data_IF_472752017961
#
_entry.id   IF_472752017961
#
_cell.length_a   1.000
_cell.length_b   1.000
_cell.length_c   1.000
_cell.angle_alpha   90.00
_cell.angle_beta   90.00
_cell.angle_gamma   90.00
#
_symmetry.space_group_name_H-M   'P 1'
#
loop_
_entity.id
_entity.type
_entity.pdbx_description
1 polymer ?
#
# COMPACT_ATOMS: atom_id res chain seq x y z
N UNK A 1 2.02 -22.29 13.15
CA UNK A 1 2.28 -21.52 12.01
C UNK A 1 0.60 -20.60 12.33
N UNK A 2 0.57 -19.45 12.81
CA UNK A 2 0.37 -18.72 13.26
C UNK A 2 -0.96 -18.75 11.86
N UNK A 3 -1.88 -18.72 11.45
CA UNK A 3 -3.09 -19.13 10.44
C UNK A 3 -2.98 -16.81 9.69
N UNK A 4 -2.99 -16.36 10.82
CA UNK A 4 -3.09 -15.16 10.85
C UNK A 4 -1.63 -14.29 10.52
N UNK A 5 -0.77 -14.76 10.45
CA UNK A 5 0.78 -14.02 10.08
C UNK A 5 0.57 -13.77 9.03
N UNK A 6 1.47 -12.68 8.52
CA UNK A 6 1.68 -12.29 6.94
C UNK A 6 2.51 -13.58 6.60
N UNK A 7 2.37 -14.05 4.99
CA UNK A 7 3.58 -14.45 4.36
C UNK A 7 4.67 -13.46 4.15
N UNK A 8 6.06 -13.55 4.32
CA UNK A 8 7.07 -13.26 3.94
C UNK A 8 7.55 -12.77 2.98
N UNK A 9 7.45 -11.49 1.85
CA UNK A 9 7.74 -11.96 0.11
C UNK A 9 9.52 -11.92 0.20
N UNK A 10 9.99 -11.43 1.38
CA UNK A 10 11.32 -10.97 1.41
C UNK A 10 11.96 -10.58 -0.10
N UNK A 11 11.19 -9.09 0.25
CA UNK A 11 11.89 -8.46 -1.18
C UNK A 11 13.22 -8.28 -0.98
N UNK A 12 13.59 -8.11 -2.16
CA UNK A 12 15.34 -8.19 -1.80
C UNK A 12 16.31 -8.74 -0.79
N UNK A 13 15.32 -10.11 -0.76
CA UNK A 13 16.34 -10.60 0.10
C UNK A 13 15.98 -10.24 1.80
N UNK A 14 15.42 -9.29 2.13
CA UNK A 14 15.28 -8.99 3.48
C UNK A 14 14.05 -9.40 3.90
N UNK A 15 13.94 -9.65 4.88
CA UNK A 15 12.66 -9.57 5.40
C UNK A 15 11.78 -9.16 6.36
N UNK A 16 10.73 -8.98 6.24
CA UNK A 16 9.80 -7.78 6.69
C UNK A 16 9.69 -6.93 6.02
N UNK A 17 9.94 -6.40 5.00
CA UNK A 17 9.98 -5.48 4.03
C UNK A 17 8.24 -5.64 2.93
N UNK A 18 7.88 -6.59 2.22
CA UNK A 18 6.44 -6.41 1.92
C UNK A 18 6.16 -8.04 2.23
N UNK A 19 4.37 -7.79 2.88
CA UNK A 19 3.86 -9.45 2.87
C UNK A 19 2.69 -9.45 2.46
N UNK A 20 2.23 -10.39 2.10
CA UNK A 20 1.37 -10.47 2.15
C UNK A 20 -0.01 -11.65 2.73
N UNK A 21 -1.35 -11.95 2.57
CA UNK A 21 -2.08 -12.37 3.83
C UNK A 21 -2.60 -13.59 2.91
N UNK A 22 -2.97 -14.77 3.55
CA UNK A 22 -4.05 -15.78 3.35
C UNK A 22 -4.98 -15.00 4.16
N UNK A 23 -6.40 -15.14 3.10
CA UNK A 23 -8.07 -15.10 3.71
C UNK A 23 -8.57 -15.94 3.38
N UNK A 24 -9.14 -17.28 4.18
CA UNK A 24 -10.07 -17.74 3.72
C UNK A 24 -11.64 -16.83 3.86
N UNK A 25 -12.36 -17.71 2.66
CA UNK A 25 -13.53 -16.58 2.38
C UNK A 25 -14.55 -17.55 2.10
N UNK A 26 -16.09 -17.01 2.16
CA UNK A 26 -16.99 -17.82 1.66
C UNK A 26 -17.47 -18.55 0.28
N UNK A 27 -15.85 -17.85 -0.54
CA UNK A 27 -16.23 -18.29 -1.96
C UNK A 27 -14.72 -18.88 -2.55
N UNK A 28 -13.83 -19.50 -1.52
CA UNK A 28 -12.74 -20.16 -1.48
C UNK A 28 -11.60 -19.26 -1.04
N UNK A 29 -10.12 -19.57 -1.22
CA UNK A 29 -9.07 -18.77 -1.14
C UNK A 29 -8.52 -17.72 -1.47
N UNK A 30 -8.35 -16.42 -0.52
CA UNK A 30 -8.10 -15.45 -0.85
C UNK A 30 -6.56 -14.82 -0.60
N UNK A 31 -5.86 -14.20 -1.53
CA UNK A 31 -4.47 -13.37 -1.32
C UNK A 31 -4.95 -12.20 -1.21
N UNK A 32 -4.58 -11.46 -0.14
CA UNK A 32 -4.59 -10.39 0.03
C UNK A 32 -3.30 -9.41 -0.64
N UNK A 33 -3.03 -8.82 -1.08
CA UNK A 33 -1.96 -8.21 -2.34
C UNK A 33 -1.06 -9.59 -2.38
N UNK A 34 -0.33 -8.85 -3.32
CA UNK A 34 0.56 -10.16 -3.92
C UNK A 34 2.00 -9.86 -4.10
N UNK A 35 2.61 -8.72 -3.47
CA UNK A 35 3.93 -8.32 -4.17
C UNK A 35 4.06 -7.62 -5.37
N UNK A 36 5.40 -7.33 -5.59
CA UNK A 36 6.01 -7.60 -7.11
C UNK A 36 6.65 -8.61 -7.34
N UNK A 37 6.73 -9.00 -8.92
CA UNK A 37 6.88 -9.87 -9.36
C UNK A 37 8.36 -11.15 -9.18
N UNK A 38 8.85 -10.07 -8.67
CA UNK A 38 10.30 -10.59 -8.92
C UNK A 38 9.92 -10.94 -6.99
N UNK A 39 9.09 -11.45 -6.53
CA UNK A 39 8.37 -11.96 -5.20
C UNK A 39 7.76 -13.41 -5.37
N UNK A 40 7.68 -13.36 -6.65
CA UNK A 40 6.64 -14.41 -6.70
C UNK A 40 7.29 -15.90 -6.26
N UNK A 41 8.60 -16.15 -6.64
CA UNK A 41 9.42 -17.48 -6.33
C UNK A 41 9.36 -17.70 -4.52
N UNK A 42 9.61 -16.28 -3.98
CA UNK A 42 9.31 -16.62 -2.52
C UNK A 42 7.99 -16.79 -1.65
N UNK A 43 6.87 -16.09 -2.70
CA UNK A 43 5.29 -16.48 -2.22
C UNK A 43 4.87 -17.56 -2.86
N UNK A 44 5.67 -18.72 -3.99
CA UNK A 44 5.36 -20.41 -4.14
C UNK A 44 6.20 -20.97 -3.22
N UNK A 45 7.38 -20.47 -2.57
CA UNK A 45 7.92 -21.38 -1.35
C UNK A 45 7.41 -21.05 0.17
N UNK A 46 6.76 -19.91 0.11
CA UNK A 46 5.65 -19.67 1.29
C UNK A 46 4.30 -20.06 1.37
N UNK A 47 3.67 -20.47 0.15
CA UNK A 47 2.51 -21.51 -0.07
C UNK A 47 2.91 -22.98 -0.10
N UNK A 48 4.07 -23.44 -0.67
CA UNK A 48 4.27 -25.20 -0.37
C UNK A 48 4.55 -25.28 1.10
N UNK A 49 5.45 -24.25 1.87
CA UNK A 49 4.98 -24.77 3.23
C UNK A 49 4.42 -24.74 3.76
N UNK A 50 2.88 -24.37 3.34
CA UNK A 50 1.57 -24.58 3.77
C UNK A 50 1.03 -25.73 3.06
N UNK A 51 1.75 -26.27 2.19
CA UNK A 51 0.92 -27.37 1.34
C UNK A 51 0.19 -26.44 0.30
N UNK A 52 0.04 -25.39 -0.27
CA UNK A 52 -0.41 -24.47 -0.85
C UNK A 52 0.35 -24.45 -2.25
N UNK A 53 -0.36 -24.02 -3.36
CA UNK A 53 0.16 -23.54 -4.68
C UNK A 53 -0.69 -22.55 -4.73
N UNK A 54 -0.26 -21.93 -5.70
CA UNK A 54 -0.57 -20.29 -6.75
C UNK A 54 -1.95 -20.73 -7.18
N UNK A 55 -2.16 -22.24 -7.68
CA UNK A 55 -3.59 -22.72 -8.41
C UNK A 55 -4.30 -22.95 -7.25
N UNK A 56 -4.40 -22.77 -5.93
CA UNK A 56 -5.09 -22.97 -4.68
C UNK A 56 -5.59 -22.09 -4.42
N UNK A 57 -5.55 -20.18 -5.01
CA UNK A 57 -6.37 -19.25 -5.03
C UNK A 57 -7.32 -19.38 -5.72
N UNK A 58 -8.56 -19.02 -5.48
CA UNK A 58 -9.39 -18.41 -5.77
C UNK A 58 -9.48 -16.91 -6.71
N UNK A 59 -8.83 -16.45 -5.24
CA UNK A 59 -8.81 -14.74 -5.50
C UNK A 59 -8.08 -14.11 -5.06
N UNK A 60 -7.24 -12.97 -5.38
CA UNK A 60 -6.68 -11.24 -5.53
C UNK A 60 -7.30 -10.20 -4.66
N UNK A 61 -7.27 -10.09 -3.36
CA UNK A 61 -7.68 -8.35 -2.79
C UNK A 61 -6.70 -7.69 -2.94
N UNK A 62 -6.61 -6.88 -3.83
CA UNK A 62 -5.73 -5.80 -3.78
C UNK A 62 -6.46 -4.57 -3.12
N UNK A 63 -5.39 -4.21 -2.01
CA UNK A 63 -5.38 -2.77 -1.49
C UNK A 63 -5.79 -1.47 -2.45
N UNK A 64 -5.18 -1.59 -3.47
CA UNK A 64 -4.48 -0.84 -4.05
C UNK A 64 -3.48 -1.66 -5.47
N UNK A 65 -3.28 -0.48 -6.39
CA UNK A 65 -2.07 -0.27 -7.62
C UNK A 65 -0.65 -0.42 -7.63
N UNK A 66 -0.28 -0.15 -6.46
CA UNK A 66 1.23 0.24 -6.02
C UNK A 66 2.06 -1.15 -6.38
N UNK A 67 3.56 -1.28 -6.85
CA UNK A 67 4.04 -2.19 -7.25
C UNK A 67 4.55 -3.45 -6.32
N UNK A 68 4.36 -3.02 -4.99
CA UNK A 68 4.67 -3.50 -4.28
C UNK A 68 3.44 -3.99 -3.33
N UNK A 69 2.26 -4.01 -3.65
CA UNK A 69 1.02 -4.78 -3.58
C UNK A 69 0.24 -5.38 -4.42
N UNK A 70 0.62 -4.78 -6.10
CA UNK A 70 -0.12 -5.09 -7.51
C UNK A 70 0.68 -5.69 -8.57
N UNK A 71 1.89 -5.59 -8.28
CA UNK A 71 2.96 -5.52 -9.40
C UNK A 71 2.91 -7.54 -10.11
N UNK A 72 2.91 -8.32 -9.16
CA UNK A 72 2.67 -9.80 -9.18
C UNK A 72 1.19 -10.14 -10.08
N UNK A 73 0.42 -8.97 -9.78
CA UNK A 73 -0.83 -9.64 -10.20
C UNK A 73 -1.31 -10.25 -11.61
N UNK A 74 -0.82 -9.77 -13.09
CA UNK A 74 -0.93 -10.17 -14.31
C UNK A 74 0.25 -11.37 -14.24
N UNK A 75 1.34 -11.53 -13.36
CA UNK A 75 2.22 -12.76 -13.38
C UNK A 75 1.34 -14.03 -12.50
N UNK A 76 0.72 -13.47 -11.56
CA UNK A 76 -0.30 -15.05 -11.11
C UNK A 76 -1.37 -15.63 -12.11
N UNK A 77 -1.99 -14.57 -12.30
CA UNK A 77 -3.52 -14.62 -13.71
C UNK A 77 -2.97 -15.46 -14.24
N UNK A 78 -1.31 -14.88 -15.28
CA UNK A 78 -0.82 -16.28 -16.18
C UNK A 78 -0.60 -17.31 -15.79
N UNK A 79 -0.07 -17.41 -14.16
CA UNK A 79 0.38 -19.19 -13.59
C UNK A 79 -1.32 -19.60 -13.22
N UNK A 80 -2.40 -19.11 -13.15
CA UNK A 80 -3.81 -19.36 -12.63
C UNK A 80 -4.50 -18.75 -13.78
N UNK A 81 -5.19 -19.00 -14.76
CA UNK A 81 -5.87 -18.21 -15.20
C UNK A 81 -7.22 -17.87 -14.88
N UNK A 82 -7.69 -19.10 -13.71
CA UNK A 82 -9.15 -18.57 -13.38
C UNK A 82 -8.90 -17.50 -11.75
N UNK A 83 -7.85 -17.43 -11.64
CA UNK A 83 -7.43 -16.37 -10.54
C UNK A 83 -8.49 -15.03 -10.51
N UNK A 84 -9.33 -14.77 -10.02
CA UNK A 84 -10.41 -13.47 -10.13
C UNK A 84 -9.59 -12.33 -9.07
N UNK A 85 -9.53 -11.40 -9.68
CA UNK A 85 -8.90 -10.23 -9.12
C UNK A 85 -9.75 -9.09 -8.51
N UNK A 86 -9.88 -9.29 -7.87
CA UNK A 86 -10.80 -7.67 -6.93
C UNK A 86 -9.83 -6.37 -6.33
N UNK A 87 -10.21 -4.84 -7.26
CA UNK A 87 -9.78 -4.08 -7.48
C UNK A 87 -10.82 -2.79 -7.45
N UNK A 88 -10.58 -1.57 -6.89
CA UNK A 88 -11.02 -0.57 -7.32
C UNK A 88 -11.06 -0.27 -8.93
N UNK A 89 -12.42 0.20 -9.06
CA UNK A 89 -12.75 1.24 -10.19
C UNK A 89 -11.20 1.94 -10.59
N UNK A 90 -11.14 2.65 -10.35
CA UNK A 90 -9.91 3.13 -10.07
C UNK A 90 -8.63 3.20 -10.92
N UNK A 91 -8.17 1.90 -10.09
CA UNK A 91 -7.13 1.07 -10.11
C UNK A 91 -7.69 -0.06 -11.45
N UNK A 92 -8.26 -0.58 -11.93
CA UNK A 92 -8.79 -1.70 -12.83
C UNK A 92 -8.09 -1.63 -14.13
N UNK A 93 -8.32 -0.02 -14.81
CA UNK A 93 -7.73 0.19 -16.33
C UNK A 93 -6.43 0.07 -16.37
N UNK A 94 -5.59 0.17 -15.18
CA UNK A 94 -3.70 0.51 -14.79
C UNK A 94 -3.40 -1.23 -14.78
N UNK A 95 -3.87 -2.39 -14.29
CA UNK A 95 -3.87 -3.45 -14.43
C UNK A 95 -3.90 -4.14 -15.86
N UNK A 96 -5.04 -3.83 -16.58
CA UNK A 96 -5.71 -4.15 -17.94
C UNK A 96 -4.11 -3.66 -18.73
N UNK A 97 -4.06 -2.63 -18.80
CA UNK A 97 -2.90 -1.89 -19.29
C UNK A 97 -2.11 -1.22 -18.48
N UNK A 98 -1.05 -1.88 -18.05
CA UNK A 98 -0.31 -1.05 -16.94
C UNK A 98 0.51 -0.29 -17.58
N UNK A 99 0.85 -0.37 -18.68
CA UNK A 99 2.36 0.98 -19.73
C UNK A 99 1.84 2.13 -19.33
N UNK A 100 1.00 2.91 -18.66
CA UNK A 100 1.36 3.95 -17.73
C UNK A 100 1.38 3.55 -16.77
N UNK A 101 1.72 2.90 -15.53
CA UNK A 101 2.15 2.92 -14.42
C UNK A 101 4.16 2.14 -14.49
N UNK A 102 3.90 1.39 -15.25
CA UNK A 102 5.43 1.19 -15.97
C UNK A 102 6.21 2.08 -16.38
N UNK A 103 5.95 3.07 -17.15
CA UNK A 103 6.92 4.13 -17.58
C UNK A 103 6.65 5.17 -16.25
N UNK A 104 5.34 5.04 -15.43
CA UNK A 104 6.47 6.64 -14.55
C UNK A 104 7.04 5.70 -13.29
N UNK A 105 7.04 4.46 -13.07
CA UNK A 105 7.92 3.18 -12.21
C UNK A 105 8.92 3.38 -12.75
N UNK A 106 9.38 3.29 -13.88
CA UNK A 106 10.66 3.66 -14.50
C UNK A 106 10.89 5.08 -14.66
N UNK A 107 10.27 6.01 -14.48
CA UNK A 107 10.77 7.33 -14.43
C UNK A 107 11.66 7.46 -12.87
N UNK A 108 10.48 6.71 -11.97
CA UNK A 108 10.85 7.35 -10.67
C UNK A 108 12.73 6.44 -10.11
N UNK A 109 12.03 4.93 -10.54
CA UNK A 109 13.57 4.17 -10.23
C UNK A 109 14.51 3.76 -11.33
N UNK A 110 14.03 4.26 -12.55
CA UNK A 110 15.18 4.13 -13.19
C UNK A 110 16.28 2.66 -13.69
N UNK A 111 17.23 2.56 -13.75
CA UNK A 111 18.06 1.19 -14.27
C UNK A 111 17.31 -0.15 -13.01
N UNK A 112 17.26 0.82 -11.68
CA UNK A 112 16.90 -0.59 -10.61
C UNK A 112 15.67 -1.09 -10.69
N UNK A 113 14.36 -0.68 -12.07
CA UNK A 113 13.32 -0.97 -11.98
C UNK A 113 13.48 -2.35 -12.15
N UNK A 114 13.97 -3.05 -12.67
CA UNK A 114 13.38 -4.04 -13.06
C UNK A 114 13.96 -5.41 -12.14
N UNK A 115 15.08 -4.79 -11.31
CA UNK A 115 15.74 -5.71 -10.12
C UNK A 115 14.93 -5.60 -9.04
N UNK A 116 13.99 -4.39 -8.26
CA UNK A 116 12.86 -4.25 -7.84
C UNK A 116 12.25 -4.85 -8.22
N UNK A 117 11.24 -4.98 -9.28
CA UNK A 117 10.29 -4.83 -9.66
C UNK A 117 9.16 -6.12 -11.00
N UNK A 118 10.61 -6.24 -11.05
CA UNK A 118 10.69 -7.61 -12.26
C UNK A 118 9.53 -7.31 -13.22
N UNK A 119 8.66 -7.84 -13.92
CA UNK A 119 7.54 -8.01 -15.18
C UNK A 119 6.35 -7.48 -14.47
N UNK A 120 5.99 -6.30 -15.21
CA UNK A 120 4.28 -5.95 -15.21
C UNK A 120 3.60 -6.44 -16.14
N UNK A 121 2.86 -7.48 -15.72
CA UNK A 121 2.04 -8.04 -16.75
C UNK A 121 0.84 -7.96 -16.37
N UNK A 122 -0.20 -7.93 -17.87
CA UNK A 122 -1.35 -7.32 -17.96
C UNK A 122 -2.29 -8.40 -17.71
N UNK A 123 -3.55 -7.75 -16.48
CA UNK A 123 -4.31 -8.59 -16.11
C UNK A 123 -5.23 -8.60 -17.46
N UNK A 124 -5.71 -9.69 -17.57
CA UNK A 124 -6.75 -9.71 -18.48
C UNK A 124 -8.27 -9.06 -18.03
N UNK A 125 -8.80 -9.03 -18.53
CA UNK A 125 -10.35 -7.83 -18.45
C UNK A 125 -11.48 -8.95 -17.58
N UNK A 126 -11.45 -10.30 -18.05
CA UNK A 126 -12.15 -11.51 -17.79
C UNK A 126 -12.03 -11.75 -16.17
N UNK A 127 -10.62 -11.45 -15.89
CA UNK A 127 -10.00 -11.58 -14.81
C UNK A 127 -10.47 -10.47 -13.34
N UNK A 128 -10.96 -9.55 -14.26
CA UNK A 128 -10.74 -8.18 -13.33
C UNK A 128 -12.21 -8.08 -12.49
N UNK A 129 -12.74 -8.05 -11.67
CA UNK A 129 -13.40 -8.22 -10.68
C UNK A 129 -13.50 -6.51 -9.78
N UNK A 130 -14.61 -5.94 -10.11
CA UNK A 130 -14.31 -4.73 -9.54
C UNK A 130 -15.08 -4.54 -8.00
N UNK A 131 -14.31 -3.80 -6.93
CA UNK A 131 -14.31 -3.51 -5.76
C UNK A 131 -16.08 -3.22 -5.94
N UNK A 132 -16.90 -4.11 -4.75
CA UNK A 132 -18.15 -3.53 -3.93
C UNK A 132 -18.37 -3.40 -2.50
N UNK A 133 -19.31 -2.57 -2.06
CA UNK A 133 -19.20 -2.86 -0.71
C UNK A 133 -18.97 -3.85 0.15
N UNK A 134 -19.32 -5.16 -0.82
CA UNK A 134 -19.03 -6.31 0.07
C UNK A 134 -18.36 -7.33 -0.99
N UNK A 135 -17.26 -8.22 -0.56
CA UNK A 135 -16.31 -8.63 -1.51
C UNK A 135 -16.18 -10.15 -0.39
N UNK A 136 -16.75 -11.05 -1.05
CA UNK A 136 -16.27 -12.62 -0.83
C UNK A 136 -16.61 -12.89 0.66
N UNK A 137 -17.66 -12.10 1.68
CA UNK A 137 -18.34 -12.07 2.62
C UNK A 137 -17.29 -11.06 3.76
N UNK A 138 -16.29 -10.09 3.49
CA UNK A 138 -15.42 -9.25 3.66
C UNK A 138 -16.11 -7.49 3.41
N UNK A 139 -16.62 -7.16 3.99
CA UNK A 139 -16.79 -5.15 3.69
C UNK A 139 -15.37 -5.25 3.75
N UNK A 140 -15.63 -4.40 1.91
CA UNK A 140 -14.70 -3.72 0.90
C UNK A 140 -15.22 -2.18 1.34
N UNK A 141 -14.37 -1.38 1.51
CA UNK A 141 -14.32 0.16 1.32
C UNK A 141 -13.36 1.09 0.67
N UNK A 142 -13.53 2.09 -0.10
CA UNK A 142 -12.30 3.02 -0.54
C UNK A 142 -11.93 3.70 0.51
N UNK A 143 -10.38 3.84 1.12
CA UNK A 143 -9.25 4.55 1.83
C UNK A 143 -8.42 5.36 1.02
N UNK A 144 -9.23 6.21 0.29
CA UNK A 144 -8.22 7.30 -0.28
C UNK A 144 -7.50 7.90 0.34
N UNK A 145 -6.52 8.61 -0.17
CA UNK A 145 -5.26 9.52 0.33
C UNK A 145 -3.94 9.20 0.60
N UNK A 146 -2.97 8.34 0.81
CA UNK A 146 -1.87 6.89 0.02
C UNK A 146 -2.07 7.09 -1.46
N UNK A 147 -2.96 6.36 -1.95
CA UNK A 147 -3.77 6.51 -2.86
C UNK A 147 -5.23 6.83 -3.43
N UNK A 148 -5.21 7.49 -4.44
CA UNK A 148 -6.91 7.72 -4.84
C UNK A 148 -7.52 5.97 -5.29
N UNK A 149 -6.82 5.06 -5.48
CA UNK A 149 -7.09 3.87 -5.86
C UNK A 149 -7.56 3.05 -4.89
N UNK A 150 -6.98 2.86 -4.04
CA UNK A 150 -6.42 2.42 -2.47
C UNK A 150 -8.05 2.36 -1.81
N UNK A 151 -7.94 1.05 -1.37
CA UNK A 151 -9.50 0.38 -0.44
C UNK A 151 -8.88 -0.85 0.79
N UNK A 152 -9.68 -1.06 1.15
CA UNK A 152 -9.50 -1.78 2.69
C UNK A 152 -10.58 -2.47 3.02
N UNK A 153 -10.16 -3.99 3.21
CA UNK A 153 -11.04 -4.95 3.59
C UNK A 153 -11.09 -5.22 5.01
N UNK A 154 -12.28 -5.31 5.67
CA UNK A 154 -12.12 -5.65 7.04
C UNK A 154 -13.24 -7.65 6.90
N UNK A 155 -12.85 -8.58 7.21
CA UNK A 155 -13.14 -9.74 7.60
C UNK A 155 -14.29 -9.85 8.95
N UNK A 156 -14.79 -10.97 8.73
CA UNK A 156 -15.90 -11.04 9.66
C UNK A 156 -15.50 -11.40 11.51
N UNK A 157 -14.12 -11.54 11.30
CA UNK A 157 -13.45 -11.58 12.62
C UNK A 157 -12.71 -10.63 13.09
N UNK A 158 -12.88 -9.27 12.24
CA UNK A 158 -12.36 -7.72 12.94
C UNK A 158 -11.18 -7.87 12.45
N UNK A 159 -10.62 -8.52 11.87
CA UNK A 159 -9.17 -7.99 10.78
C UNK A 159 -9.38 -7.24 9.71
N UNK A 160 -9.08 -6.01 9.94
CA UNK A 160 -8.62 -5.00 9.15
C UNK A 160 -7.47 -5.06 8.35
N UNK A 161 -7.48 -5.60 6.67
CA UNK A 161 -6.45 -5.82 5.69
C UNK A 161 -6.84 -4.43 5.37
N UNK A 162 -5.25 -3.49 5.97
CA UNK A 162 -5.29 -2.32 6.02
C UNK A 162 -4.36 -1.60 4.78
N UNK A 163 -3.51 -2.46 3.31
CA UNK A 163 -2.85 -2.16 2.78
C UNK A 163 -1.69 -0.64 3.36
N UNK A 164 -1.76 0.21 2.93
CA UNK A 164 -0.80 1.67 3.24
C UNK A 164 -2.12 2.51 3.94
N UNK A 165 -2.80 2.32 4.03
CA UNK A 165 -4.19 3.13 4.70
C UNK A 165 -3.70 3.59 5.79
N UNK A 166 -3.25 2.90 6.82
CA UNK A 166 -2.92 2.63 8.36
C UNK A 166 -1.35 2.81 8.27
N UNK A 167 -0.78 3.09 7.39
CA UNK A 167 0.52 3.25 7.16
C UNK A 167 1.60 2.61 7.36
N UNK A 168 3.11 2.23 7.57
CA UNK A 168 4.19 0.97 8.08
C UNK A 168 4.34 1.65 9.48
N UNK A 169 4.36 -0.35 9.51
CA UNK A 169 5.13 -0.29 10.91
C UNK A 169 5.40 -2.04 11.15
N UNK A 170 6.97 -1.86 11.22
CA UNK A 170 7.95 -3.27 11.22
C UNK A 170 7.41 -3.97 12.49
N UNK A 171 6.85 -5.16 12.76
CA UNK A 171 6.66 -5.43 14.23
C UNK A 171 7.94 -6.25 14.51
N UNK A 172 8.31 -6.56 15.91
CA UNK A 172 7.34 -5.76 16.73
C UNK A 172 7.88 -4.23 17.19
N UNK A 173 8.11 -3.94 16.75
CA UNK A 173 8.04 -1.84 17.10
C UNK A 173 7.16 -1.12 16.80
N UNK A 174 6.96 0.32 17.69
CA UNK A 174 5.40 0.51 17.26
C UNK A 174 5.85 1.67 16.75
N UNK A 175 6.92 2.18 16.19
CA UNK A 175 7.27 3.36 14.84
C UNK A 175 5.97 3.02 13.60
N UNK A 176 4.84 4.21 13.76
CA UNK A 176 4.17 4.16 12.62
C UNK A 176 4.80 5.23 11.80
N UNK A 177 4.68 4.96 10.84
CA UNK A 177 4.75 6.48 9.87
C UNK A 177 3.92 6.14 8.71
N UNK A 178 3.41 7.36 7.64
CA UNK A 178 3.12 7.38 6.34
C UNK A 178 3.73 7.29 5.18
N UNK A 179 3.82 6.22 4.84
CA UNK A 179 4.04 6.30 3.30
C UNK A 179 3.54 7.16 2.19
N UNK A 180 4.40 8.10 1.63
CA UNK A 180 3.56 9.13 1.12
C UNK A 180 4.18 9.44 -0.66
N UNK A 181 4.15 7.99 -1.53
CA UNK A 181 4.52 8.36 -2.76
C UNK A 181 3.86 9.55 -4.01
N UNK A 182 4.52 9.73 -4.38
CA UNK A 182 4.09 10.18 -5.83
C UNK A 182 3.48 9.44 -6.41
N UNK A 183 2.35 9.83 -7.46
CA UNK A 183 1.90 10.74 -7.60
C UNK A 183 0.53 11.57 -6.50
N UNK A 184 -0.20 10.86 -6.09
CA UNK A 184 -1.70 11.34 -5.78
C UNK A 184 -1.97 11.46 -4.65
N UNK A 185 -0.28 11.51 -3.56
CA UNK A 185 -0.88 11.95 -2.06
C UNK A 185 -1.99 13.00 -1.25
N UNK A 186 -2.82 12.66 -0.77
CA UNK A 186 -4.13 13.72 -0.47
C UNK A 186 -3.83 13.76 1.04
N UNK A 187 -3.24 14.57 1.73
CA UNK A 187 -3.59 14.76 3.23
C UNK A 187 -4.92 14.57 4.16
N UNK A 188 -5.83 15.95 3.29
CA UNK A 188 -7.49 15.31 4.09
C UNK A 188 -8.40 14.18 3.30
N UNK A 189 -7.76 13.70 2.44
CA UNK A 189 -8.49 12.37 2.23
C UNK A 189 -7.89 11.52 3.09
N UNK A 190 -6.37 11.53 3.80
CA UNK A 190 -6.11 10.60 4.64
C UNK A 190 -6.74 10.66 5.60
N UNK A 191 -6.58 11.97 6.01
CA UNK A 191 -7.64 12.35 7.55
C UNK A 191 -8.85 11.35 7.36
N UNK A 192 -9.59 11.55 6.51
CA UNK A 192 -10.90 11.09 6.58
C UNK A 192 -11.27 9.83 6.30
N UNK A 193 -9.97 9.09 5.45
CA UNK A 193 -9.90 7.33 5.94
C UNK A 193 -9.63 6.77 7.09
N UNK A 194 -8.52 7.34 7.81
CA UNK A 194 -8.17 7.31 9.33
C UNK A 194 -9.77 7.26 10.34
N UNK A 195 -10.88 8.56 9.91
CA UNK A 195 -11.87 8.50 10.59
C UNK A 195 -12.41 7.13 10.48
N UNK A 196 -12.41 7.02 8.97
CA UNK A 196 -12.96 5.82 8.64
C UNK A 196 -13.27 4.36 9.05
N UNK A 197 -11.60 4.34 9.49
CA UNK A 197 -10.82 2.79 10.19
C UNK A 197 -11.64 3.14 11.61
N UNK A 198 -11.15 4.66 12.22
CA UNK A 198 -11.91 4.57 13.74
C UNK A 198 -12.78 4.02 13.99
N UNK A 199 -13.65 3.96 13.11
CA UNK A 199 -15.12 4.17 13.29
C UNK A 199 -15.68 2.55 13.30
N UNK A 200 -15.27 2.08 12.40
CA UNK A 200 -15.21 0.43 12.65
C UNK A 200 -14.86 -0.56 13.64
N UNK A 201 -13.88 0.46 14.53
CA UNK A 201 -13.26 0.12 15.39
C UNK A 201 -12.23 -1.36 15.18
N UNK A 202 -11.76 -1.44 13.96
CA UNK A 202 -11.25 -3.37 13.94
C UNK A 202 -10.64 -3.74 15.05
N UNK A 203 -10.46 -4.79 15.91
CA UNK A 203 -9.31 -5.19 16.75
C UNK A 203 -8.09 -5.10 16.48
N UNK A 204 -8.10 -5.35 15.06
CA UNK A 204 -6.51 -5.27 14.47
C UNK A 204 -6.46 -4.59 13.32
N UNK A 205 -5.07 -4.81 12.98
CA UNK A 205 -4.89 -4.04 11.39
C UNK A 205 -3.97 -5.39 10.80
N UNK A 206 -4.16 -5.56 9.85
CA UNK A 206 -3.50 -6.10 9.20
C UNK A 206 -2.13 -5.60 8.15
N UNK A 207 -1.09 -5.26 8.09
CA UNK A 207 -0.57 -4.52 7.35
C UNK A 207 0.98 -5.02 6.67
N UNK A 208 0.66 -4.79 5.54
CA UNK A 208 1.40 -5.58 4.43
C UNK A 208 3.14 -4.65 4.62
N UNK A 209 3.70 -3.68 5.54
CA UNK A 209 5.02 -3.25 5.91
C UNK A 209 4.51 -3.08 7.54
N UNK A 210 4.47 -4.04 8.14
CA UNK A 210 4.85 -5.46 8.19
C UNK A 210 4.35 -5.94 9.55
N UNK A 211 3.28 -6.69 9.23
CA UNK A 211 2.56 -7.71 10.15
C UNK A 211 1.17 -7.10 11.22
N UNK A 212 0.99 -7.93 12.06
CA UNK A 212 -0.33 -7.52 13.20
C UNK A 212 -0.07 -6.29 13.92
N UNK A 213 -0.80 -5.60 13.74
CA UNK A 213 -1.05 -4.00 14.79
C UNK A 213 -2.39 -4.57 15.77
N UNK A 214 -2.04 -5.21 17.15
CA UNK A 214 -3.28 -5.22 17.89
C UNK A 214 -3.82 -3.99 18.61
N UNK A 215 -2.96 -2.83 18.41
CA UNK A 215 -3.29 -1.77 18.91
C UNK A 215 -3.48 -0.61 17.70
N UNK A 216 -4.61 -0.75 17.19
CA UNK A 216 -4.87 -0.28 16.16
C UNK A 216 -5.38 1.39 16.72
N UNK A 217 -6.39 1.55 18.02
CA UNK A 217 -6.13 3.73 18.37
C UNK A 217 -4.70 4.07 18.41
N UNK A 218 -3.67 3.51 19.24
CA UNK A 218 -2.45 4.72 19.04
C UNK A 218 -1.73 4.25 18.04
N UNK A 219 -1.94 3.42 17.13
CA UNK A 219 -0.90 3.50 15.97
C UNK A 219 -1.76 4.09 15.01
N UNK A 220 -2.94 4.53 14.76
CA UNK A 220 -3.64 5.48 13.82
C UNK A 220 -3.70 6.86 14.94
N UNK A 221 -3.54 6.73 15.88
CA UNK A 221 -2.92 8.33 16.18
C UNK A 221 -1.69 8.86 16.01
N UNK A 222 -0.72 7.89 16.20
CA UNK A 222 0.80 8.41 15.66
C UNK A 222 1.04 8.55 14.28
N UNK A 223 0.38 7.24 13.39
CA UNK A 223 0.34 7.98 11.81
C UNK A 223 -0.40 9.13 11.68
N UNK A 224 -1.82 9.76 12.13
CA UNK A 224 -2.06 11.01 12.22
C UNK A 224 -1.27 12.27 12.10
N UNK A 225 -0.79 12.30 14.02
CA UNK A 225 -0.07 13.28 13.79
C UNK A 225 1.56 13.32 13.18
N UNK A 226 1.76 12.05 12.39
CA UNK A 226 3.07 12.17 11.74
C UNK A 226 2.42 13.01 10.33
N UNK A 227 1.54 12.32 9.94
CA UNK A 227 0.89 13.01 8.40
C UNK A 227 0.62 14.70 8.70
N UNK A 228 0.38 15.24 9.90
CA UNK A 228 0.15 16.42 9.90
C UNK A 228 1.64 17.27 10.10
N UNK A 229 2.82 16.26 10.87
CA UNK A 229 4.10 16.77 10.90
C UNK A 229 4.79 16.86 9.94
N UNK A 230 4.33 15.57 9.10
CA UNK A 230 5.37 15.93 7.55
C UNK A 230 4.63 16.82 6.60
N UNK A 231 3.42 17.03 6.78
CA UNK A 231 3.01 18.21 5.82
C UNK A 231 3.37 19.43 5.73
N UNK A 232 3.21 19.88 7.17
CA UNK A 232 3.58 21.41 7.89
C UNK A 232 4.69 21.50 7.40
N UNK A 233 5.94 20.60 7.08
CA UNK A 233 7.36 20.96 7.22
C UNK A 233 7.93 21.32 5.69
N UNK A 234 7.66 21.77 4.69
CA UNK A 234 8.02 22.67 3.76
C UNK A 234 9.70 23.00 3.61
N UNK A 235 10.62 21.51 3.78
CA UNK A 235 11.98 21.88 3.94
C UNK A 235 12.58 21.84 2.29
N UNK A 236 13.65 22.22 2.40
CA UNK A 236 14.63 21.39 1.65
C UNK A 236 15.07 19.94 1.79
N UNK A 237 14.95 19.15 0.59
CA UNK A 237 15.31 17.80 0.65
C UNK A 237 16.26 17.12 1.62
N UNK A 238 17.46 17.67 1.91
CA UNK A 238 18.34 17.48 2.48
C UNK A 238 17.79 17.27 3.80
N UNK A 239 17.20 18.87 4.63
CA UNK A 239 17.18 19.10 5.56
C UNK A 239 15.98 18.08 6.10
N UNK A 240 14.84 17.73 4.93
CA UNK A 240 13.71 17.17 5.76
C UNK A 240 14.07 15.85 5.62
N UNK A 241 14.78 14.67 4.53
CA UNK A 241 15.76 13.63 5.21
C UNK A 241 15.98 13.11 6.22
N UNK A 242 17.23 14.40 6.84
CA UNK A 242 18.11 14.42 7.66
C UNK A 242 17.08 14.12 9.01
N UNK A 243 16.16 15.00 8.76
CA UNK A 243 14.96 15.39 10.44
C UNK A 243 14.22 13.68 10.24
N UNK A 244 13.85 13.46 9.14
CA UNK A 244 13.03 12.48 8.90
C UNK A 244 13.97 10.86 9.62
N UNK A 245 15.20 11.02 8.86
CA UNK A 245 16.06 10.22 9.50
C UNK A 245 16.77 9.70 10.59
N UNK A 246 16.66 10.66 11.53
CA UNK A 246 16.95 11.63 12.90
C UNK A 246 15.78 10.88 13.67
N UNK A 247 14.27 11.14 13.27
CA UNK A 247 12.95 10.80 14.25
C UNK A 247 13.11 8.90 13.88
N UNK A 248 13.20 8.57 12.68
CA UNK A 248 13.41 6.85 12.41
C UNK A 248 14.31 6.29 13.48
N UNK A 249 15.62 6.89 13.26
CA UNK A 249 16.46 6.49 14.14
C UNK A 249 16.11 6.52 15.71
N UNK A 250 15.67 7.65 16.85
CA UNK A 250 15.56 7.84 17.72
C UNK A 250 14.25 6.78 18.00
N UNK A 251 13.12 6.71 17.35
CA UNK A 251 11.58 6.20 17.73
C UNK A 251 11.50 4.65 16.78
N UNK A 252 12.94 4.23 16.39
CA UNK A 252 12.50 2.61 15.66
C UNK A 252 13.45 1.55 16.15
N UNK A 253 13.38 0.35 16.54
CA UNK A 253 14.32 -0.71 17.12
C UNK A 253 14.86 -1.11 15.87
N UNK A 254 14.66 -1.10 14.44
CA UNK A 254 14.84 -1.74 13.20
C UNK A 254 14.89 -0.48 11.96
N UNK A 255 15.34 0.53 12.43
CA UNK A 255 15.26 1.68 11.03
C UNK A 255 15.66 1.20 9.82
N UNK A 256 16.64 0.28 9.56
CA UNK A 256 16.98 -0.27 8.16
C UNK A 256 15.92 -1.05 7.77
N UNK A 257 15.41 -1.90 8.18
CA UNK A 257 14.03 -2.63 7.71
C UNK A 257 12.82 -1.51 7.17
N UNK A 258 12.96 -0.61 8.05
CA UNK A 258 11.89 0.64 7.45
C UNK A 258 12.32 1.37 6.00
N UNK A 259 13.78 1.53 6.04
CA UNK A 259 14.32 2.16 5.07
C UNK A 259 14.26 1.17 3.81
N UNK A 260 14.29 0.35 3.32
CA UNK A 260 13.22 -0.68 3.00
C UNK A 260 12.27 -0.67 2.66
N UNK A 261 11.52 -0.83 3.61
CA UNK A 261 9.82 -0.80 3.48
C UNK A 261 9.65 0.58 2.87
N UNK A 262 9.89 1.96 3.02
CA UNK A 262 9.18 2.87 2.67
C UNK A 262 10.51 4.11 2.96
N UNK A 263 11.26 4.14 1.61
CA UNK A 263 12.45 4.68 1.70
C UNK A 263 11.83 6.20 1.47
N UNK A 264 12.56 7.15 2.38
CA UNK A 264 12.43 8.33 2.85
C UNK A 264 12.19 9.49 1.96
N UNK A 265 13.14 9.29 0.39
CA UNK A 265 12.85 9.78 -0.60
C UNK A 265 11.94 10.14 -1.45
N UNK A 266 11.08 8.73 -1.57
CA UNK A 266 9.88 8.67 -2.34
C UNK A 266 8.63 9.08 -1.35
N UNK A 267 8.85 9.64 0.04
CA UNK A 267 7.75 10.30 0.58
C UNK A 267 8.08 11.54 0.59
N UNK A 268 9.70 12.03 0.71
CA UNK A 268 9.89 13.13 0.27
C UNK A 268 9.07 13.97 -1.26
N UNK A 269 9.37 12.80 -2.27
CA UNK A 269 8.85 13.57 -3.67
C UNK A 269 7.69 13.28 -3.70
N UNK A 270 6.60 12.87 -2.99
CA UNK A 270 5.25 12.58 -2.88
C UNK A 270 4.91 14.29 -2.28
N UNK A 271 5.39 14.67 -1.25
CA UNK A 271 5.08 15.96 -0.29
C UNK A 271 5.81 16.58 -0.78
N UNK A 272 6.55 17.24 -1.96
CA UNK A 272 7.14 17.61 -2.83
C UNK A 272 5.89 18.40 -3.71
N UNK A 273 5.33 17.51 -4.30
CA UNK A 273 4.01 17.21 -5.45
C UNK A 273 3.48 17.46 -4.56
N UNK A 274 2.79 17.53 -3.39
CA UNK A 274 1.74 18.23 -2.31
C UNK A 274 1.62 19.67 -2.28
N UNK A 275 3.26 19.62 -1.62
CA UNK A 275 3.07 21.70 -1.26
C UNK A 275 3.63 22.31 -2.77
N UNK A 276 3.82 21.96 -4.27
CA UNK A 276 3.55 22.19 -5.14
C UNK A 276 2.75 22.69 -5.63
N UNK A 277 1.40 21.87 -5.69
CA UNK A 277 -0.02 21.84 -6.11
C UNK A 277 -1.12 22.86 -4.93
N UNK A 278 -0.18 22.95 -3.31
CA UNK A 278 -0.62 24.33 -2.72
C UNK A 278 -0.39 25.17 -2.90
N UNK A 279 1.24 25.33 -3.41
CA UNK A 279 1.17 26.42 -3.84
C UNK A 279 0.28 27.03 -5.14
N UNK A 280 0.51 26.67 -6.05
CA UNK A 280 -0.46 26.43 -7.19
C UNK A 280 -1.87 27.28 -7.18
N UNK A 281 -2.58 26.67 -6.38
CA UNK A 281 -3.82 26.82 -5.48
C UNK A 281 -3.92 28.23 -4.95
N UNK A 282 -2.82 28.22 -4.17
CA UNK A 282 -2.71 29.64 -3.50
C UNK A 282 -2.40 30.89 -4.65
N UNK A 283 -1.54 31.16 -5.56
CA UNK A 283 -1.64 31.53 -6.41
C UNK A 283 -2.94 31.92 -7.58
N UNK A 284 -3.23 31.02 -8.11
CA UNK A 284 -4.76 30.47 -8.85
C UNK A 284 -5.70 31.51 -8.24
N UNK A 285 -6.10 31.05 -6.81
CA UNK A 285 -7.29 31.81 -6.19
C UNK A 285 -6.65 33.73 -5.64
N UNK A 286 -5.19 34.03 -5.46
CA UNK A 286 -5.25 35.33 -5.16
C UNK A 286 -5.20 36.10 -6.81
N UNK A 287 -5.07 35.29 -7.87
CA UNK A 287 -5.56 35.91 -9.33
C UNK A 287 -6.78 35.99 -9.75
N UNK A 288 -7.61 35.10 -9.33
CA UNK A 288 -9.16 35.18 -9.36
C UNK A 288 -9.32 36.30 -8.11
N UNK A 289 -9.07 36.45 -7.19
CA UNK A 289 -9.31 38.11 -6.49
C UNK A 289 -9.40 39.47 -7.00
N UNK A 290 -7.98 39.23 -7.80
CA UNK A 290 -7.83 40.37 -8.33
C UNK A 290 -7.71 40.58 -9.78
N UNK A 291 -8.44 39.71 -10.54
CA UNK A 291 -9.59 39.79 -11.71
C UNK A 291 -10.23 41.44 -11.56
N UNK A 292 -10.10 42.21 -12.95
CA UNK A 292 -11.08 43.29 -12.90
C UNK A 292 -12.23 42.68 -13.43
N UNK A 293 -13.43 43.43 -12.53
CA UNK A 293 -14.98 43.27 -13.16
C UNK A 293 -14.97 44.07 -14.13
#
# INVERSE_FOLDING_TARGET
>A
MDALGPIDLRHQGAERVIGCYLVETSDGLALNDCGPSVCVPALEEELGRRSLSVSDLDHLLLSHIHLDHAGAAGVLVRMHPKLQVHVSEVGAPHLVDPSRLERSARRLYGDAFDELWGELAAVPEENIALLQPEVLDLEAFPTPGHASHHACYLAPDGTLYAGDAAGVRIQPDRYACPPTPPPEFDLDAWLRTIDEIERREPPRLALIHFGIVDDPGPHLNQLRRRLHEWTAEDLPEEDWLRRRNHEREAESDDPGTYERAMPLWQSYAGLRRYWDKLAGMGEATIASRNAPT
#
